data_IF_895713748360
#
_entry.id   IF_895713748360
#
_cell.length_a   1.000
_cell.length_b   1.000
_cell.length_c   1.000
_cell.angle_alpha   90.00
_cell.angle_beta   90.00
_cell.angle_gamma   90.00
#
_symmetry.space_group_name_H-M   'P 1'
#
loop_
_entity.id
_entity.type
_entity.pdbx_description
1 polymer ?
#
# COMPACT_ATOMS: atom_id res chain seq x y z
N UNK A 1 -7.10 2.75 22.98
CA UNK A 1 -6.20 2.43 21.73
C UNK A 1 -6.27 3.51 20.53
N UNK A 2 -5.25 4.19 20.32
CA UNK A 2 -5.32 5.51 19.28
C UNK A 2 -4.93 4.97 17.66
N UNK A 3 -6.11 5.06 16.85
CA UNK A 3 -5.72 4.59 15.76
C UNK A 3 -5.41 6.18 14.87
N UNK A 4 -4.75 5.87 13.63
CA UNK A 4 -4.18 7.18 12.86
C UNK A 4 -3.52 6.46 11.13
N UNK A 5 -3.24 7.64 10.62
CA UNK A 5 -3.02 7.31 9.40
C UNK A 5 -1.05 7.74 8.90
N UNK A 6 -0.43 7.03 8.53
CA UNK A 6 0.74 7.46 8.50
C UNK A 6 1.59 7.35 6.87
N UNK A 7 1.81 8.35 6.64
CA UNK A 7 2.19 8.82 4.95
C UNK A 7 3.41 8.72 5.45
N UNK A 8 4.55 8.74 4.36
CA UNK A 8 6.04 9.13 4.21
C UNK A 8 6.25 9.64 3.04
N UNK A 9 6.99 10.46 2.78
CA UNK A 9 7.37 11.15 1.59
C UNK A 9 8.93 11.44 1.61
N UNK A 10 9.71 12.24 0.43
CA UNK A 10 10.54 12.63 0.22
C UNK A 10 10.92 13.48 -0.98
N UNK A 11 11.70 14.82 -1.31
CA UNK A 11 11.46 15.64 -2.06
C UNK A 11 10.29 16.71 -2.08
N UNK A 12 10.61 17.76 -2.67
CA UNK A 12 9.51 18.82 -2.97
C UNK A 12 8.25 19.07 -3.58
N UNK A 13 7.94 18.23 -4.53
CA UNK A 13 7.45 18.19 -5.72
C UNK A 13 6.01 17.61 -5.20
N UNK A 14 5.95 16.95 -4.13
CA UNK A 14 4.93 16.01 -3.28
C UNK A 14 3.45 17.19 -3.15
N UNK A 15 3.66 18.24 -3.02
CA UNK A 15 2.14 19.34 -2.56
C UNK A 15 1.11 18.53 -3.14
N UNK A 16 0.59 18.96 -4.09
CA UNK A 16 -0.49 18.59 -4.85
C UNK A 16 -1.09 16.69 -4.29
N UNK A 17 -0.39 15.71 -4.42
CA UNK A 17 -0.56 14.38 -3.91
C UNK A 17 -1.01 14.54 -2.51
N UNK A 18 -0.18 14.97 -1.66
CA UNK A 18 -0.52 14.85 -0.36
C UNK A 18 -1.44 16.11 0.11
N UNK A 19 -1.77 17.13 -0.56
CA UNK A 19 -3.13 17.98 0.00
C UNK A 19 -4.47 16.46 -0.73
N UNK A 20 -4.57 15.86 -1.83
CA UNK A 20 -5.05 15.14 -2.18
C UNK A 20 -5.31 13.93 -1.23
N UNK A 21 -4.77 13.55 -0.53
CA UNK A 21 -4.51 12.41 0.48
C UNK A 21 -5.64 12.58 1.62
N UNK A 22 -4.77 14.19 2.10
CA UNK A 22 -5.45 14.56 3.29
C UNK A 22 -6.86 15.11 3.12
N UNK A 23 -6.93 15.41 1.95
CA UNK A 23 -8.74 16.05 1.60
C UNK A 23 -9.69 15.05 1.43
N UNK A 24 -9.03 13.65 0.96
CA UNK A 24 -9.88 12.29 1.10
C UNK A 24 -9.48 11.61 2.54
N UNK A 25 -9.07 11.44 3.01
CA UNK A 25 -9.03 11.48 4.51
C UNK A 25 -9.49 11.75 5.47
N UNK A 26 -9.85 13.14 5.03
CA UNK A 26 -10.84 14.20 6.25
C UNK A 26 -12.33 14.03 5.67
N UNK A 27 -12.19 13.72 4.07
CA UNK A 27 -13.92 13.29 3.80
C UNK A 27 -14.37 12.56 4.51
N UNK A 28 -13.74 10.99 4.72
CA UNK A 28 -13.86 9.80 5.15
C UNK A 28 -13.78 9.78 6.63
N UNK A 29 -12.95 9.87 7.15
CA UNK A 29 -11.96 9.66 8.72
C UNK A 29 -11.82 10.83 9.21
N UNK A 30 -12.69 11.83 9.66
CA UNK A 30 -12.19 13.54 9.75
C UNK A 30 -11.84 13.00 11.27
N UNK A 31 -11.83 12.17 12.04
CA UNK A 31 -11.51 11.59 13.56
C UNK A 31 -10.55 11.11 12.98
N UNK A 32 -9.43 10.60 12.50
CA UNK A 32 -8.40 9.94 12.59
C UNK A 32 -7.05 10.72 12.13
N UNK A 33 -6.13 10.89 13.03
CA UNK A 33 -5.16 11.90 12.86
C UNK A 33 -4.41 11.39 11.59
N UNK A 34 -3.58 12.10 11.03
CA UNK A 34 -2.94 11.73 9.66
C UNK A 34 -1.53 12.57 9.99
N UNK A 35 -0.55 11.59 10.46
CA UNK A 35 0.94 11.89 10.48
C UNK A 35 1.53 11.71 8.99
N UNK A 36 1.91 13.07 8.64
CA UNK A 36 3.14 12.64 7.56
C UNK A 36 4.43 13.47 7.60
N UNK A 37 5.33 12.61 7.50
CA UNK A 37 6.76 12.65 7.58
C UNK A 37 7.47 12.41 6.63
N UNK A 38 8.57 13.83 6.54
CA UNK A 38 9.31 14.30 5.17
C UNK A 38 10.60 13.64 5.64
N UNK A 39 10.82 12.77 4.95
CA UNK A 39 12.58 12.18 5.37
C UNK A 39 13.33 13.38 4.09
N UNK A 40 14.52 13.12 4.79
CA UNK A 40 15.54 13.74 3.78
C UNK A 40 15.90 13.15 3.16
N UNK A 41 15.72 13.91 1.39
CA UNK A 41 16.41 13.42 0.34
C UNK A 41 17.46 13.32 -0.16
N UNK A 42 18.49 13.49 1.09
CA UNK A 42 19.73 12.78 1.00
C UNK A 42 19.42 11.40 0.53
N UNK A 43 19.83 10.54 -0.51
CA UNK A 43 20.30 9.26 -0.58
C UNK A 43 19.66 8.77 -2.07
N UNK A 44 20.35 7.57 -2.44
CA UNK A 44 19.13 7.00 -3.85
C UNK A 44 17.93 6.23 -3.38
N UNK A 45 17.42 6.19 -4.68
CA UNK A 45 16.09 5.56 -4.36
C UNK A 45 15.77 4.10 -3.33
N UNK A 46 16.87 3.06 -3.34
CA UNK A 46 17.02 2.30 -2.20
C UNK A 46 16.99 2.58 -0.83
N UNK A 47 18.10 3.50 -0.54
CA UNK A 47 17.84 4.44 0.86
C UNK A 47 16.14 5.12 1.16
N UNK A 48 15.47 5.57 0.47
CA UNK A 48 14.89 5.91 0.76
C UNK A 48 13.41 4.92 1.05
N UNK A 49 13.27 4.18 0.01
CA UNK A 49 11.98 2.66 0.22
C UNK A 49 12.92 1.58 1.53
N UNK A 50 14.26 1.75 1.69
CA UNK A 50 14.42 1.16 3.14
C UNK A 50 14.29 1.53 4.46
N UNK A 51 13.87 2.91 4.33
CA UNK A 51 13.48 4.04 5.73
C UNK A 51 12.08 3.41 5.54
N UNK A 52 10.91 3.39 4.63
CA UNK A 52 9.76 2.39 4.60
C UNK A 52 9.65 1.57 5.45
N UNK A 53 10.29 0.48 5.84
CA UNK A 53 10.49 -0.31 7.07
C UNK A 53 10.51 -0.36 7.74
N UNK A 54 10.61 1.19 8.16
CA UNK A 54 10.64 1.70 9.92
C UNK A 54 9.53 2.46 10.09
N UNK A 55 8.08 1.64 9.14
CA UNK A 55 6.94 2.75 9.41
C UNK A 55 6.36 2.19 11.11
N UNK A 56 6.75 0.92 11.17
CA UNK A 56 6.01 0.89 12.48
C UNK A 56 6.97 1.64 13.83
N UNK A 57 8.27 2.22 13.34
CA UNK A 57 8.96 2.81 14.98
C UNK A 57 8.36 4.13 14.30
N UNK A 58 8.40 4.59 13.45
CA UNK A 58 7.50 5.96 13.13
C UNK A 58 6.49 6.33 13.19
N UNK A 59 5.37 5.38 13.62
CA UNK A 59 4.22 5.37 13.49
C UNK A 59 4.15 5.70 15.09
N UNK A 60 3.06 7.12 15.54
CA UNK A 60 2.83 7.22 17.08
C UNK A 60 1.24 6.68 17.67
N UNK A 61 0.82 6.11 16.41
CA UNK A 61 -0.67 5.11 17.02
C UNK A 61 -0.30 4.09 17.32
N UNK A 62 -1.38 2.89 17.96
CA UNK A 62 -1.34 1.58 18.45
C UNK A 62 -1.98 0.50 17.46
N UNK A 63 -2.69 1.62 16.20
CA UNK A 63 -3.06 1.23 15.40
C UNK A 63 -2.98 1.82 13.77
N UNK A 64 -2.21 1.41 12.94
CA UNK A 64 -1.79 2.56 11.99
C UNK A 64 -2.51 1.96 10.40
N UNK A 65 -2.54 2.67 9.77
CA UNK A 65 -3.22 2.81 8.00
C UNK A 65 -2.11 3.99 7.54
N UNK A 66 -0.94 2.86 7.29
CA UNK A 66 0.15 3.57 6.02
C UNK A 66 -0.44 3.42 5.10
N UNK A 67 -0.28 4.87 4.47
CA UNK A 67 -0.42 5.40 3.06
C UNK A 67 0.35 5.60 2.23
N UNK A 68 0.71 5.69 1.05
CA UNK A 68 1.73 5.94 -0.03
C UNK A 68 1.15 7.80 -0.36
N UNK A 69 1.09 8.42 -0.82
CA UNK A 69 1.14 10.08 -0.63
C UNK A 69 0.03 9.86 -2.40
N UNK A 70 0.30 8.92 -3.15
CA UNK A 70 -0.17 8.60 -4.39
C UNK A 70 -1.57 8.08 -4.19
N UNK A 71 -2.05 7.76 -3.11
CA UNK A 71 -3.49 7.03 -2.42
C UNK A 71 -4.19 8.17 -2.33
N UNK A 72 -5.72 7.86 -2.52
CA UNK A 72 -6.78 8.87 -2.32
C UNK A 72 -8.16 7.58 -1.10
N UNK A 73 -8.37 7.84 -0.25
CA UNK A 73 -9.15 7.29 0.46
C UNK A 73 -11.19 7.50 -0.13
N UNK A 74 -11.39 6.48 -0.64
CA UNK A 74 -12.96 6.74 -1.14
C UNK A 74 -13.92 5.90 -0.50
N UNK A 75 -13.70 5.46 0.62
CA UNK A 75 -14.53 4.32 1.38
C UNK A 75 -13.62 4.30 3.14
N UNK A 76 -15.15 4.04 3.53
CA UNK A 76 -14.84 3.79 4.92
C UNK A 76 -13.74 2.47 4.87
N UNK A 77 -13.28 2.95 5.71
CA UNK A 77 -11.50 1.84 6.56
C UNK A 77 -11.42 1.03 7.70
N UNK A 78 -12.67 1.36 8.06
CA UNK A 78 -13.06 0.69 9.77
C UNK A 78 -12.49 -1.42 9.64
N UNK A 79 -13.22 -1.61 8.55
CA UNK A 79 -12.87 -3.03 8.44
C UNK A 79 -11.03 -3.16 8.56
N UNK A 80 -10.62 -2.69 7.69
CA UNK A 80 -9.02 -2.80 7.52
C UNK A 80 -8.25 -2.85 9.15
N UNK A 81 -8.51 -2.03 9.46
CA UNK A 81 -8.28 -1.96 11.13
C UNK A 81 -8.56 -2.94 11.73
N UNK A 82 -10.06 -3.55 12.05
CA UNK A 82 -10.23 -4.55 12.47
C UNK A 82 -9.54 -5.59 12.23
N UNK A 83 -9.00 -5.97 10.37
CA UNK A 83 -8.16 -7.23 10.57
C UNK A 83 -6.95 -7.10 11.01
N UNK A 84 -6.32 -5.52 11.00
CA UNK A 84 -5.23 -5.87 11.39
C UNK A 84 -5.02 -5.57 13.18
N UNK A 85 -6.11 -5.25 13.97
CA UNK A 85 -6.43 -5.71 14.88
C UNK A 85 -6.15 -7.06 15.51
N UNK A 86 -6.61 -7.96 14.84
CA UNK A 86 -6.79 -9.23 14.88
C UNK A 86 -5.72 -10.10 14.85
N UNK A 87 -5.04 -9.81 13.46
CA UNK A 87 -4.15 -10.74 12.96
C UNK A 87 -2.62 -9.99 12.84
N UNK A 88 -2.63 -8.73 12.94
CA UNK A 88 -1.14 -8.11 13.18
C UNK A 88 -1.14 -7.16 11.82
N UNK A 89 -1.30 -7.59 10.51
CA UNK A 89 -1.32 -6.70 9.39
C UNK A 89 -2.73 -7.06 9.03
N UNK A 90 -3.09 -6.22 7.77
CA UNK A 90 -3.70 -6.60 6.88
C UNK A 90 -3.40 -5.79 5.37
N UNK A 91 -3.39 -6.53 4.20
CA UNK A 91 -2.53 -5.78 3.53
C UNK A 91 -3.39 -6.46 1.91
N UNK A 92 -3.21 -6.02 0.59
CA UNK A 92 -3.54 -6.39 -0.23
C UNK A 92 -2.46 -6.91 -1.03
N UNK A 93 -2.39 -8.10 -2.14
CA UNK A 93 -1.63 -8.69 -2.88
C UNK A 93 -1.00 -7.96 -3.63
N UNK A 94 0.24 -8.08 -4.34
CA UNK A 94 0.57 -7.02 -5.37
C UNK A 94 0.09 -7.66 -7.01
N UNK A 95 -0.44 -6.99 -7.81
CA UNK A 95 -1.13 -7.80 -9.21
C UNK A 95 -0.01 -8.25 -10.15
N UNK A 96 1.13 -8.27 -9.55
CA UNK A 96 2.72 -8.39 -11.02
C UNK A 96 3.29 -8.47 -9.71
N UNK A 97 4.45 -9.05 -10.51
CA UNK A 97 5.84 -9.16 -9.40
C UNK A 97 6.70 -7.87 -9.74
N UNK A 98 7.29 -7.75 -8.20
CA UNK A 98 8.01 -6.33 -8.57
C UNK A 98 9.38 -7.09 -7.59
N UNK A 99 9.81 -8.30 -7.32
CA UNK A 99 11.00 -8.66 -7.29
C UNK A 99 11.50 -9.47 -8.40
N UNK A 100 12.82 -9.79 -8.64
CA UNK A 100 13.88 -10.51 -9.27
C UNK A 100 13.59 -12.26 -8.53
N UNK A 101 12.82 -12.84 -9.80
CA UNK A 101 12.07 -14.06 -9.17
C UNK A 101 13.54 -15.16 -9.54
N UNK A 102 13.39 -16.32 -9.01
CA UNK A 102 14.31 -17.57 -9.28
C UNK A 102 16.15 -17.42 -9.02
N UNK A 103 15.82 -16.26 -7.61
CA UNK A 103 17.09 -16.54 -6.97
C UNK A 103 17.08 -16.93 -5.87
N UNK A 104 18.83 -17.86 -5.56
CA UNK A 104 18.44 -18.26 -3.86
C UNK A 104 17.47 -17.82 -2.73
N UNK A 105 17.36 -16.03 -2.98
CA UNK A 105 16.59 -16.02 -1.56
C UNK A 105 14.66 -15.58 -1.89
N UNK A 106 14.76 -15.86 -3.29
CA UNK A 106 13.46 -15.76 -3.89
C UNK A 106 12.67 -16.53 -5.00
N UNK A 107 11.83 -17.53 -4.75
CA UNK A 107 10.78 -18.35 -5.17
C UNK A 107 9.82 -17.81 -6.62
N UNK A 108 10.53 -18.52 -7.55
CA UNK A 108 8.96 -18.34 -8.40
C UNK A 108 7.92 -17.89 -8.68
N UNK A 109 7.29 -18.48 -7.13
CA UNK A 109 6.14 -18.71 -6.72
C UNK A 109 5.52 -17.77 -6.13
N UNK A 110 6.53 -16.77 -5.11
CA UNK A 110 6.91 -16.16 -4.22
C UNK A 110 5.24 -15.04 -4.43
N UNK A 111 4.11 -14.98 -3.21
CA UNK A 111 3.39 -13.95 -3.42
C UNK A 111 4.01 -12.68 -2.73
N UNK A 112 4.10 -11.85 -3.19
CA UNK A 112 4.12 -10.24 -3.10
C UNK A 112 3.60 -9.70 -2.91
N UNK A 113 3.30 -8.36 -1.73
CA UNK A 113 2.23 -7.54 -1.13
C UNK A 113 2.24 -6.07 -1.60
N UNK A 114 1.43 -5.35 -2.15
CA UNK A 114 1.65 -4.16 -2.05
C UNK A 114 1.55 -3.44 -1.05
N UNK A 115 3.21 -2.83 -0.98
CA UNK A 115 3.35 -2.07 0.81
C UNK A 115 3.04 -0.70 0.44
N UNK A 116 2.17 -0.31 -0.55
CA UNK A 116 1.67 1.34 -0.26
C UNK A 116 0.77 1.91 -0.01
N UNK A 117 -0.35 0.15 0.84
CA UNK A 117 -1.73 0.59 1.57
C UNK A 117 -1.03 -0.45 2.57
N UNK A 118 -0.78 -0.27 4.09
CA UNK A 118 -0.67 -1.82 5.15
C UNK A 118 -1.36 -0.88 6.88
N UNK A 119 -2.43 -1.67 6.72
CA UNK A 119 -2.97 -1.57 8.34
C UNK A 119 -2.10 -2.64 8.99
N UNK A 120 -1.75 -2.14 10.35
CA UNK A 120 -0.95 -2.71 11.12
C UNK A 120 -0.85 -2.15 12.86
N UNK A 121 -0.67 -3.08 13.25
CA UNK A 121 -0.61 -2.68 14.96
C UNK A 121 0.72 -3.46 15.58
N UNK A 122 1.34 -3.14 16.69
CA UNK A 122 2.34 -3.78 17.21
C UNK A 122 2.45 -5.29 17.39
N UNK A 123 1.67 -6.10 17.01
CA UNK A 123 1.86 -7.35 17.11
C UNK A 123 2.77 -7.39 15.45
N UNK A 124 3.11 -6.78 14.64
CA UNK A 124 3.69 -7.06 13.21
C UNK A 124 4.93 -7.11 13.82
N UNK A 125 5.59 -6.37 15.00
CA UNK A 125 6.65 -6.09 15.23
C UNK A 125 7.94 -6.91 14.64
N UNK A 126 7.92 -8.44 14.59
CA UNK A 126 8.90 -9.25 14.77
C UNK A 126 9.02 -9.43 13.07
N UNK A 127 7.96 -9.29 11.83
CA UNK A 127 7.54 -9.26 10.38
C UNK A 127 8.55 -7.60 10.42
N UNK A 128 8.25 -6.54 10.76
CA UNK A 128 8.92 -5.24 10.51
C UNK A 128 10.28 -5.56 10.64
N UNK A 129 10.86 -5.82 12.11
CA UNK A 129 12.17 -6.11 12.00
C UNK A 129 13.15 -6.85 11.36
N UNK A 130 12.56 -7.79 10.75
CA UNK A 130 12.77 -8.77 9.84
C UNK A 130 12.72 -7.99 8.59
N UNK A 131 11.94 -6.96 8.21
CA UNK A 131 11.84 -6.01 7.01
C UNK A 131 12.85 -5.29 6.30
N UNK A 132 13.11 -4.83 7.59
CA UNK A 132 14.42 -4.10 7.68
C UNK A 132 15.72 -4.21 7.74
N UNK A 133 16.10 -5.49 7.62
CA UNK A 133 17.11 -6.71 7.98
C UNK A 133 17.18 -7.20 6.45
N UNK A 134 16.29 -7.13 6.03
CA UNK A 134 16.13 -7.65 4.59
C UNK A 134 15.74 -6.45 3.52
N UNK A 135 15.53 -5.43 3.98
CA UNK A 135 15.17 -4.43 2.99
C UNK A 135 16.26 -3.78 1.97
N UNK A 136 17.63 -3.97 2.55
CA UNK A 136 18.69 -3.79 1.55
C UNK A 136 19.58 -4.80 0.73
N UNK A 137 19.42 -5.89 1.33
CA UNK A 137 19.65 -7.39 0.62
C UNK A 137 19.04 -7.86 -0.55
N UNK A 138 17.54 -7.74 -0.88
CA UNK A 138 16.88 -8.54 -1.66
C UNK A 138 16.84 -7.09 -3.14
N UNK A 139 17.07 -7.96 -3.98
CA UNK A 139 18.12 -7.57 -5.32
C UNK A 139 16.10 -7.45 -6.24
N UNK A 140 15.58 -6.16 -5.81
CA UNK A 140 13.52 -5.89 -6.14
C UNK A 140 13.80 -5.05 -7.46
N UNK A 141 15.40 -4.97 -8.13
CA UNK A 141 15.12 -4.22 -9.63
C UNK A 141 14.64 -5.08 -10.56
N UNK A 142 13.75 -4.28 -11.39
CA UNK A 142 12.63 -4.93 -12.19
C UNK A 142 13.06 -3.85 -13.78
N UNK A 143 12.92 -4.75 -14.69
CA UNK A 143 12.65 -3.66 -16.11
C UNK A 143 11.54 -4.05 -16.45
N UNK A 144 10.81 -2.70 -17.09
CA UNK A 144 9.02 -2.58 -17.43
C UNK A 144 10.12 -1.83 -18.99
N UNK A 145 8.64 -2.99 -19.91
CA UNK A 145 8.38 -2.34 -20.99
C UNK A 145 6.74 -1.63 -21.63
N UNK A 146 7.01 -0.39 -21.31
CA UNK A 146 5.97 0.22 -22.04
C UNK A 146 6.17 0.90 -23.02
N UNK A 147 4.71 0.82 -23.83
CA UNK A 147 4.87 1.84 -24.94
C UNK A 147 6.11 1.89 -25.78
N UNK A 148 6.49 0.62 -26.26
CA UNK A 148 7.65 0.45 -26.61
C UNK A 148 9.23 0.72 -26.16
N UNK A 149 9.00 1.51 -24.46
CA UNK A 149 10.11 2.07 -23.97
C UNK A 149 10.45 1.44 -22.91
N UNK A 150 12.32 0.95 -22.92
CA UNK A 150 12.45 0.43 -21.75
C UNK A 150 12.73 0.96 -20.59
N UNK A 151 12.20 0.84 -19.49
CA UNK A 151 12.47 1.39 -18.22
C UNK A 151 12.25 0.69 -16.82
N UNK A 152 13.72 0.75 -16.36
CA UNK A 152 14.23 0.05 -15.21
C UNK A 152 13.82 0.72 -13.98
N UNK A 153 13.33 0.19 -13.10
CA UNK A 153 13.11 0.44 -11.84
C UNK A 153 14.64 -0.24 -10.85
N UNK A 154 15.25 1.06 -10.32
CA UNK A 154 16.29 0.08 -10.04
C UNK A 154 15.88 -0.61 -8.34
N UNK A 155 14.87 -0.29 -7.67
CA UNK A 155 14.20 -0.84 -6.71
C UNK A 155 12.89 -0.73 -6.46
N UNK A 156 12.49 -1.87 -5.24
CA UNK A 156 11.54 -1.39 -4.79
C UNK A 156 10.90 -2.31 -3.38
N UNK A 157 10.04 -2.09 -2.34
CA UNK A 157 10.09 -2.39 -1.10
C UNK A 157 9.39 -3.99 -1.11
N UNK A 158 8.64 -4.30 -1.82
CA UNK A 158 7.79 -5.23 -1.76
C UNK A 158 8.35 -6.50 -1.88
N UNK A 159 9.44 -7.07 -2.47
CA UNK A 159 10.23 -8.05 -2.72
C UNK A 159 10.68 -8.45 -1.53
N UNK A 160 11.49 -7.18 -0.50
CA UNK A 160 11.89 -7.27 1.05
C UNK A 160 10.73 -7.98 1.73
N UNK A 161 9.64 -7.23 1.54
CA UNK A 161 8.35 -7.18 2.44
C UNK A 161 7.75 -8.63 2.46
N UNK A 162 7.85 -9.38 1.59
CA UNK A 162 7.29 -10.61 0.94
C UNK A 162 7.79 -11.91 1.76
N UNK A 163 9.64 -11.63 1.25
CA UNK A 163 10.73 -12.43 2.17
C UNK A 163 10.40 -12.46 3.67
N UNK A 164 10.20 -11.39 4.34
CA UNK A 164 9.86 -11.10 5.49
C UNK A 164 8.92 -11.81 6.23
N UNK A 165 7.82 -12.07 5.29
CA UNK A 165 6.54 -12.48 5.61
C UNK A 165 6.75 -14.11 5.83
N UNK A 166 7.15 -14.55 5.01
CA UNK A 166 7.80 -15.85 4.40
C UNK A 166 8.63 -16.50 5.80
N UNK A 167 9.77 -15.56 6.10
CA UNK A 167 11.05 -15.96 7.42
C UNK A 167 10.41 -15.73 8.52
N UNK A 168 9.57 -14.83 8.72
CA UNK A 168 8.44 -14.86 9.98
C UNK A 168 7.41 -15.91 10.15
N UNK A 169 7.22 -16.62 9.03
CA UNK A 169 5.69 -17.58 9.49
C UNK A 169 4.86 -16.49 9.46
N UNK A 170 5.09 -15.15 8.84
CA UNK A 170 3.27 -14.49 9.11
C UNK A 170 2.63 -14.40 8.39
N UNK A 171 1.58 -14.25 9.14
CA UNK A 171 0.06 -14.54 8.74
C UNK A 171 -0.82 -13.58 8.05
N UNK A 172 -0.86 -12.64 7.31
CA UNK A 172 -1.18 -11.09 7.19
C UNK A 172 -2.80 -11.19 7.47
N UNK A 173 -3.34 -10.55 6.98
CA UNK A 173 -5.15 -10.47 6.53
C UNK A 173 -5.05 -10.18 4.70
N UNK A 174 -5.43 -10.77 4.36
CA UNK A 174 -5.59 -10.37 2.78
C UNK A 174 -6.92 -9.55 2.41
N UNK A 175 -6.39 -8.49 2.30
CA UNK A 175 -7.90 -7.32 2.19
C UNK A 175 -8.16 -7.72 0.10
N UNK A 176 -9.16 -7.70 -0.33
CA UNK A 176 -9.46 -7.41 -1.51
C UNK A 176 -8.98 -6.78 -2.15
N UNK A 177 -8.65 -6.63 -3.47
CA UNK A 177 -8.23 -5.89 -4.20
C UNK A 177 -8.72 -3.97 -4.77
N UNK A 178 -9.70 -4.27 -4.45
CA UNK A 178 -10.35 -2.70 -3.88
C UNK A 178 -10.24 -1.87 -2.47
N UNK A 179 -9.23 -2.76 -1.79
CA UNK A 179 -8.97 -1.44 -0.94
C UNK A 179 -7.11 -0.92 -1.24
N UNK A 180 -6.55 -1.35 -2.27
CA UNK A 180 -5.37 -1.04 -2.63
C UNK A 180 -5.52 -0.91 -4.47
N UNK A 181 -6.49 -0.46 -5.11
CA UNK A 181 -7.33 -0.37 -6.21
C UNK A 181 -5.67 0.75 -7.40
N UNK A 182 -4.91 -0.22 -8.21
CA UNK A 182 -3.91 0.10 -9.15
C UNK A 182 -4.85 0.47 -10.53
N UNK A 183 -5.67 1.39 -11.07
CA UNK A 183 -6.50 1.95 -12.19
C UNK A 183 -5.50 1.45 -13.56
N UNK A 184 -4.24 1.36 -13.40
CA UNK A 184 -3.28 1.14 -14.82
C UNK A 184 -3.15 -0.58 -14.60
N UNK A 185 -3.50 -1.28 -13.31
CA UNK A 185 -3.32 -2.75 -13.24
C UNK A 185 -4.50 -4.02 -13.43
N UNK A 186 -5.43 -3.08 -13.40
CA UNK A 186 -6.87 -3.42 -13.08
C UNK A 186 -7.69 -2.69 -13.87
N UNK A 187 -8.37 -3.65 -14.90
CA UNK A 187 -9.63 -2.87 -15.66
C UNK A 187 -10.75 -3.29 -15.33
N UNK A 188 -10.83 -4.45 -14.18
CA UNK A 188 -12.09 -4.60 -13.41
C UNK A 188 -12.46 -4.94 -12.08
N UNK A 189 -13.85 -4.60 -11.51
CA UNK A 189 -13.32 -4.38 -10.13
C UNK A 189 -14.81 -4.75 -9.23
N UNK A 190 -15.17 -5.17 -8.35
CA UNK A 190 -16.39 -5.79 -7.51
C UNK A 190 -16.44 -5.12 -6.12
N UNK A 191 -17.16 -4.55 -5.86
CA UNK A 191 -17.66 -3.42 -4.99
C UNK A 191 -17.23 -2.51 -4.45
N UNK A 192 -17.28 -1.31 -3.43
CA UNK A 192 -16.61 -0.59 -3.36
C UNK A 192 -15.20 -0.32 -3.46
N UNK A 193 -14.69 0.55 -4.32
CA UNK A 193 -13.19 0.84 -4.35
C UNK A 193 -12.90 1.30 -3.30
N UNK A 194 -12.34 1.24 -1.81
CA UNK A 194 -12.09 1.69 -0.65
C UNK A 194 -10.31 3.05 -0.56
N UNK A 195 -10.43 2.64 -1.30
CA UNK A 195 -8.87 3.14 -1.92
C UNK A 195 -7.85 2.78 -3.14
N UNK A 196 -8.19 4.13 -3.91
CA UNK A 196 -7.49 4.69 -4.69
C UNK A 196 -6.11 4.97 -5.06
N UNK A 197 -5.06 4.42 -5.65
CA UNK A 197 -3.42 3.85 -5.62
C UNK A 197 -3.10 4.37 -7.30
N UNK A 198 -3.45 5.64 -7.12
CA UNK A 198 -2.25 6.16 -8.49
C UNK A 198 -2.50 7.72 -8.12
N UNK A 199 -1.40 8.18 -9.03
CA UNK A 199 -1.43 9.77 -9.04
C UNK A 199 -2.12 10.53 -10.09
N UNK A 200 -3.07 9.72 -10.61
CA UNK A 200 -4.27 10.58 -11.37
C UNK A 200 -5.31 10.30 -10.91
N UNK A 201 -6.59 11.05 -10.16
CA UNK A 201 -7.35 11.22 -9.99
C UNK A 201 -8.72 9.92 -10.46
N UNK A 202 -8.94 9.31 -9.08
CA UNK A 202 -10.59 8.80 -8.90
C UNK A 202 -11.33 9.16 -10.15
N UNK A 203 -11.80 8.91 -11.19
CA UNK A 203 -12.90 9.12 -12.27
C UNK A 203 -14.16 9.74 -11.48
N UNK A 204 -14.69 10.79 -12.00
CA UNK A 204 -15.81 11.45 -11.13
C UNK A 204 -17.26 10.42 -11.15
N UNK A 205 -17.47 9.53 -11.72
CA UNK A 205 -18.44 8.62 -11.62
C UNK A 205 -18.03 7.62 -10.37
N UNK A 206 -16.64 7.19 -9.47
CA UNK A 206 -16.62 6.49 -8.76
C UNK A 206 -17.26 6.76 -7.20
N UNK A 207 -17.56 7.91 -7.18
CA UNK A 207 -18.68 8.11 -5.88
C UNK A 207 -20.15 7.84 -6.02
N UNK A 208 -20.44 7.72 -6.95
CA UNK A 208 -22.02 7.47 -8.07
C UNK A 208 -22.01 5.70 -7.65
N UNK A 209 -21.07 5.36 -8.11
CA UNK A 209 -20.52 3.50 -8.25
C UNK A 209 -20.38 3.06 -6.61
N UNK A 210 -19.42 3.33 -5.96
CA UNK A 210 -19.60 3.05 -4.38
C UNK A 210 -20.48 3.40 -3.75
N UNK A 211 -21.28 4.56 -4.05
CA UNK A 211 -22.74 4.50 -3.16
C UNK A 211 -23.90 3.08 -4.11
N UNK A 212 -23.47 3.51 -5.46
CA UNK A 212 -24.72 2.10 -5.71
C UNK A 212 -24.40 1.08 -4.83
N UNK A 213 -23.16 0.52 -4.66
CA UNK A 213 -22.69 -1.21 -4.08
C UNK A 213 -23.24 -1.25 -2.57
N UNK A 214 -23.14 0.15 -2.19
CA UNK A 214 -23.38 -0.04 -0.93
C UNK A 214 -25.16 -0.04 -0.63
N UNK A 215 -25.77 0.11 -1.77
CA UNK A 215 -26.73 0.29 -1.18
C UNK A 215 -27.92 -0.50 -1.97
N UNK A 216 -27.47 -1.76 -2.70
CA UNK A 216 -27.57 -2.84 -3.17
C UNK A 216 -27.28 -3.95 -2.96
N UNK A 217 -28.08 -5.01 -2.78
CA UNK A 217 -28.19 -6.45 -2.35
C UNK A 217 -27.06 -7.74 -3.20
N UNK A 218 -26.94 -6.60 -4.52
CA UNK A 218 -26.28 -7.14 -5.57
C UNK A 218 -24.95 -7.29 -5.59
N UNK A 219 -23.75 -8.11 -6.10
CA UNK A 219 -22.79 -7.88 -6.21
C UNK A 219 -22.49 -7.36 -7.99
N UNK A 220 -22.18 -6.26 -8.50
CA UNK A 220 -21.96 -5.51 -9.33
C UNK A 220 -20.56 -5.81 -9.68
N UNK A 221 -20.35 -5.83 -10.86
CA UNK A 221 -18.76 -6.07 -11.42
C UNK A 221 -18.91 -5.53 -12.68
N UNK A 222 -17.99 -3.74 -12.61
CA UNK A 222 -17.19 -2.82 -13.51
C UNK A 222 -16.64 -3.61 -14.32
N UNK A 223 -16.29 -3.36 -15.59
CA UNK A 223 -15.54 -3.62 -16.16
C UNK A 223 -15.04 -2.41 -17.36
N UNK A 224 -13.78 -1.92 -17.12
CA UNK A 224 -13.52 -0.84 -17.98
C UNK A 224 -13.21 -1.40 -19.90
N UNK A 225 -14.02 -0.92 -20.53
CA UNK A 225 -14.25 -1.34 -22.06
C UNK A 225 -12.86 -0.72 -22.69
#
# INVERSE_FOLDING_TARGET
MSRGILSIYWGDENKLPIERLKNSVKRFHPELSHEIIKLDASGDSMSHLNKKSAMLDLSPFDQTLFLDIDTVVTGNLDFGFEKAKKFGIAISICEVPWAKRYTKLFSGDQVEYNTGVIFFNRKAKPLFDCWKSLAAKVDSSIVHVREGRVDVMPANDQGSFALAVEQTEFNPFILPLNWNFRPHSYTSFSGPIKIWHDYADPPPFLDELNNYYLNKDSIIQYHQG
#
